data_IF_077015930729
#
_entry.id   IF_077015930729
#
_cell.length_a   1.000
_cell.length_b   1.000
_cell.length_c   1.000
_cell.angle_alpha   90.00
_cell.angle_beta   90.00
_cell.angle_gamma   90.00
#
_symmetry.space_group_name_H-M   'P 1'
#
loop_
_entity.id
_entity.type
_entity.pdbx_description
1 polymer ?
#
# COMPACT_ATOMS: atom_id res chain seq x y z
N UNK A 1 -72.05 10.09 3.97
CA UNK A 1 -71.83 8.76 3.46
C UNK A 1 -70.75 8.71 2.20
N UNK A 2 -69.65 9.15 2.51
CA UNK A 2 -67.79 9.69 1.02
C UNK A 2 -67.24 9.98 1.79
N UNK A 3 -66.38 9.09 2.64
CA UNK A 3 -64.99 9.50 3.28
C UNK A 3 -64.01 9.62 1.83
N UNK A 4 -63.31 10.72 1.44
CA UNK A 4 -62.03 11.17 1.50
C UNK A 4 -60.86 10.56 1.89
N UNK A 5 -60.44 8.89 1.51
CA UNK A 5 -59.47 8.22 1.87
C UNK A 5 -58.42 8.88 1.38
N UNK A 6 -57.05 9.46 2.08
CA UNK A 6 -55.80 9.72 1.32
C UNK A 6 -55.04 8.52 0.71
N UNK A 7 -55.35 9.21 -0.64
CA UNK A 7 -54.23 8.03 -1.54
C UNK A 7 -52.86 8.15 -1.11
N UNK A 8 -52.33 7.10 0.10
CA UNK A 8 -51.12 7.29 0.38
C UNK A 8 -50.34 6.56 -1.10
N UNK A 9 -49.52 7.47 -1.54
CA UNK A 9 -48.42 7.01 -2.45
C UNK A 9 -47.28 6.23 -1.71
N UNK A 10 -47.48 5.08 -1.51
CA UNK A 10 -46.86 4.02 -1.35
C UNK A 10 -45.77 4.19 -2.64
N UNK A 11 -44.16 5.00 -2.32
CA UNK A 11 -43.14 5.43 -3.29
C UNK A 11 -42.70 3.88 -3.48
N UNK A 12 -42.90 3.33 -4.44
CA UNK A 12 -42.21 2.06 -5.47
C UNK A 12 -40.64 2.66 -5.38
N UNK A 13 -40.03 2.82 -4.52
CA UNK A 13 -38.30 3.15 -5.40
C UNK A 13 -37.38 2.86 -3.65
N UNK A 14 -37.82 1.69 -3.07
CA UNK A 14 -36.63 0.62 -2.31
C UNK A 14 -36.38 -0.44 -2.85
N UNK A 15 -35.76 -0.51 -3.77
CA UNK A 15 -34.70 -1.50 -4.35
C UNK A 15 -33.76 -1.97 -3.00
N UNK A 16 -33.43 -3.44 -3.14
CA UNK A 16 -32.93 -4.21 -2.18
C UNK A 16 -31.65 -2.97 -1.80
N UNK A 17 -31.95 -2.36 -0.45
CA UNK A 17 -30.79 -1.73 0.21
C UNK A 17 -29.64 -2.62 0.53
N UNK A 18 -29.79 -4.12 0.42
CA UNK A 18 -29.11 -5.14 1.35
C UNK A 18 -27.30 -5.05 0.89
N UNK A 19 -27.31 -4.60 -0.64
CA UNK A 19 -25.88 -4.24 -1.29
C UNK A 19 -25.55 -2.97 -0.68
N UNK A 20 -26.12 -2.04 -0.49
CA UNK A 20 -25.67 -0.40 -0.05
C UNK A 20 -25.16 -0.84 1.60
N UNK A 21 -26.29 -1.19 2.17
CA UNK A 21 -25.58 -1.83 3.73
C UNK A 21 -24.62 -2.96 3.67
N UNK A 22 -24.25 -3.45 2.90
CA UNK A 22 -23.53 -5.36 3.08
C UNK A 22 -22.57 -5.21 1.85
N UNK A 23 -21.84 -3.87 1.14
CA UNK A 23 -20.69 -4.51 0.02
C UNK A 23 -19.81 -5.74 0.51
N UNK A 24 -19.56 -6.51 -0.57
CA UNK A 24 -18.31 -7.18 -0.79
C UNK A 24 -17.23 -6.86 -0.60
N UNK A 25 -16.71 -5.58 -0.72
CA UNK A 25 -15.80 -4.49 -0.83
C UNK A 25 -15.60 -4.48 0.87
N UNK A 26 -16.72 -4.30 1.71
CA UNK A 26 -16.47 -3.85 2.89
C UNK A 26 -16.30 -5.37 3.95
N UNK A 27 -16.58 -6.76 3.37
CA UNK A 27 -16.15 -7.58 3.87
C UNK A 27 -14.42 -8.06 3.98
N UNK A 28 -14.54 -7.77 2.40
CA UNK A 28 -13.24 -8.76 2.39
C UNK A 28 -11.93 -7.58 1.99
N UNK A 29 -12.02 -6.43 2.72
CA UNK A 29 -11.07 -5.46 2.90
C UNK A 29 -10.46 -6.20 3.93
N UNK A 30 -10.92 -6.85 5.04
CA UNK A 30 -10.05 -7.50 6.45
C UNK A 30 -9.09 -8.85 5.81
N UNK A 31 -9.84 -9.54 4.66
CA UNK A 31 -9.17 -10.42 4.26
C UNK A 31 -8.02 -9.96 3.42
N UNK A 32 -8.24 -8.70 2.71
CA UNK A 32 -6.72 -8.64 1.87
C UNK A 32 -5.99 -7.62 2.82
N UNK A 33 -6.20 -6.67 3.59
CA UNK A 33 -5.35 -6.29 4.54
C UNK A 33 -4.46 -6.67 5.30
N UNK A 34 -4.70 -8.17 5.98
CA UNK A 34 -4.22 -8.60 6.73
C UNK A 34 -2.97 -9.39 6.29
N UNK A 35 -2.90 -10.11 5.11
CA UNK A 35 -1.52 -10.14 4.49
C UNK A 35 -1.05 -9.22 3.58
N UNK A 36 -1.46 -8.12 3.63
CA UNK A 36 -0.85 -6.89 2.69
C UNK A 36 -0.57 -5.55 3.80
N UNK A 37 -0.74 -5.58 4.76
CA UNK A 37 -1.15 -4.08 5.74
C UNK A 37 -1.57 -3.29 4.92
N UNK A 38 -1.22 -1.84 5.51
CA UNK A 38 -1.14 -0.61 5.31
C UNK A 38 -1.94 -0.61 3.33
N UNK A 39 -0.72 -1.53 2.97
CA UNK A 39 -1.25 -0.94 1.41
C UNK A 39 -2.40 -1.32 1.05
N UNK A 40 -2.88 -3.09 1.40
CA UNK A 40 -4.22 -3.24 1.06
C UNK A 40 -5.44 -2.55 1.01
N UNK A 41 -5.32 -2.58 3.13
CA UNK A 41 -6.43 -1.40 3.57
C UNK A 41 -6.77 -0.12 2.93
N UNK A 42 -5.25 0.55 2.66
CA UNK A 42 -4.83 2.08 1.70
C UNK A 42 -5.85 1.39 0.44
N UNK A 43 -5.52 0.67 -0.35
CA UNK A 43 -5.78 0.44 -2.02
C UNK A 43 -7.38 0.61 -2.12
N UNK A 44 -8.13 -0.53 -0.78
CA UNK A 44 -9.46 -0.39 -1.09
C UNK A 44 -9.87 1.05 -0.20
N UNK A 45 -9.84 1.67 0.52
CA UNK A 45 -9.86 2.74 1.02
C UNK A 45 -9.76 3.84 0.10
N UNK A 46 -8.88 3.90 -1.34
CA UNK A 46 -8.68 4.73 -2.13
C UNK A 46 -9.54 4.13 -3.19
N UNK A 47 -9.76 3.04 -3.86
CA UNK A 47 -11.13 2.57 -4.51
C UNK A 47 -12.23 2.47 -4.24
N UNK A 48 -13.07 2.56 -3.19
CA UNK A 48 -13.86 2.62 -2.41
C UNK A 48 -14.94 3.96 -3.36
N UNK A 49 -15.83 3.55 -3.89
CA UNK A 49 -16.97 4.17 -3.84
C UNK A 49 -18.80 4.12 -2.97
N UNK A 50 -18.79 2.50 -2.13
CA UNK A 50 -19.41 2.55 -1.36
C UNK A 50 -18.89 3.00 -0.10
N UNK A 51 -19.83 3.39 0.79
CA UNK A 51 -19.68 3.91 2.07
C UNK A 51 -19.01 3.16 3.27
N UNK A 52 -19.90 1.75 3.00
CA UNK A 52 -19.49 0.84 3.79
C UNK A 52 -18.26 0.07 3.64
N UNK A 53 -17.95 0.02 2.40
CA UNK A 53 -16.72 -0.45 2.24
C UNK A 53 -16.02 0.73 2.43
N UNK A 54 -15.58 1.94 2.33
CA UNK A 54 -14.98 3.04 2.53
C UNK A 54 -14.72 3.07 4.12
N UNK A 55 -15.77 2.71 4.71
CA UNK A 55 -15.43 3.01 6.40
C UNK A 55 -15.19 1.57 6.99
N UNK A 56 -15.21 0.66 6.51
CA UNK A 56 -14.57 -0.87 6.67
C UNK A 56 -12.98 -0.43 6.10
N UNK A 57 -13.04 -0.24 4.87
CA UNK A 57 -11.58 0.16 4.63
C UNK A 57 -10.52 1.09 5.24
N UNK A 58 -11.30 1.95 5.76
CA UNK A 58 -10.64 3.46 7.21
C UNK A 58 -10.61 2.33 8.14
N UNK A 59 -11.30 2.17 8.63
CA UNK A 59 -10.94 1.28 10.42
C UNK A 59 -9.74 0.29 10.27
N UNK A 60 -9.01 -0.66 8.94
CA UNK A 60 -8.50 -1.56 8.80
C UNK A 60 -7.07 -0.84 8.37
N UNK A 61 -7.25 0.45 7.84
CA UNK A 61 -5.83 1.35 7.25
C UNK A 61 -5.70 1.89 8.99
N UNK A 62 -6.21 2.26 9.64
CA UNK A 62 -6.11 2.93 11.15
C UNK A 62 -5.09 1.83 11.84
N UNK A 63 -5.81 0.62 11.79
CA UNK A 63 -5.32 -0.44 12.03
C UNK A 63 -3.83 -1.07 12.12
N UNK A 64 -3.75 -0.93 10.79
CA UNK A 64 -2.53 -1.14 9.82
C UNK A 64 -1.10 0.09 10.01
N UNK A 65 -1.82 1.06 10.23
CA UNK A 65 -1.31 2.39 9.96
C UNK A 65 -0.18 1.99 11.92
N UNK A 66 -0.75 1.60 12.72
CA UNK A 66 -0.64 1.41 13.83
C UNK A 66 0.42 0.34 14.05
N UNK A 67 0.40 -1.00 13.10
CA UNK A 67 0.95 -2.25 13.44
C UNK A 67 2.27 -1.71 12.57
N UNK A 68 2.12 -0.85 11.89
CA UNK A 68 3.22 -0.29 11.15
C UNK A 68 4.06 0.36 11.79
N UNK A 69 3.95 1.65 12.75
CA UNK A 69 4.76 2.22 13.48
C UNK A 69 5.11 1.30 14.98
N UNK A 70 4.10 0.74 15.32
CA UNK A 70 5.25 -0.24 15.87
C UNK A 70 5.89 -1.55 15.52
N UNK A 71 5.88 -1.74 14.13
CA UNK A 71 6.94 -2.60 13.25
C UNK A 71 8.23 -1.44 13.18
N UNK A 72 8.13 -0.34 12.91
CA UNK A 72 8.97 0.29 12.92
C UNK A 72 9.91 0.95 14.25
N UNK A 73 9.17 1.04 14.72
CA UNK A 73 9.62 1.27 16.52
C UNK A 73 10.62 -0.29 16.27
N UNK A 74 10.39 -1.48 16.64
CA UNK A 74 10.59 -2.29 16.65
C UNK A 74 12.10 -2.67 16.38
N UNK A 75 12.18 -2.97 14.95
CA UNK A 75 12.75 -2.73 14.21
C UNK A 75 14.03 -2.25 14.40
N UNK A 76 13.66 -0.41 14.34
CA UNK A 76 14.35 0.04 13.98
C UNK A 76 15.15 0.06 15.55
N UNK A 77 14.91 -0.11 16.57
CA UNK A 77 15.40 -0.56 17.78
C UNK A 77 16.01 -1.70 17.58
N UNK A 78 15.81 -3.04 17.18
CA UNK A 78 16.66 -4.55 16.91
C UNK A 78 18.14 -3.44 15.87
N UNK A 79 17.65 -3.14 14.95
CA UNK A 79 19.02 -2.86 13.95
C UNK A 79 19.81 -1.73 15.07
N UNK A 80 19.38 -0.55 15.86
CA UNK A 80 20.09 -0.11 16.38
C UNK A 80 20.77 -0.29 17.41
N UNK A 81 20.06 -1.56 18.16
CA UNK A 81 20.88 -2.37 19.29
C UNK A 81 22.22 -3.37 18.41
N UNK A 82 21.80 -4.10 17.38
CA UNK A 82 22.78 -4.64 16.52
C UNK A 82 24.24 -3.66 16.42
N UNK A 83 23.47 -2.45 16.19
CA UNK A 83 24.95 -1.68 15.49
C UNK A 83 25.11 -1.26 16.36
N UNK A 84 25.32 -1.19 17.69
CA UNK A 84 25.56 -0.22 19.02
C UNK A 84 26.13 -1.32 19.95
N UNK A 85 26.06 -2.79 19.28
CA UNK A 85 26.60 -3.79 20.35
C UNK A 85 27.17 -4.56 19.42
N UNK A 86 28.03 -4.55 18.37
CA UNK A 86 29.26 -5.11 17.13
C UNK A 86 28.05 -6.52 16.64
N UNK A 87 27.00 -6.12 16.86
CA UNK A 87 26.56 -7.83 16.03
C UNK A 87 25.49 -6.86 14.95
N UNK A 88 25.63 -5.92 14.46
CA UNK A 88 25.10 -5.08 13.26
C UNK A 88 25.62 -5.63 12.21
N UNK A 89 25.01 -5.40 11.47
CA UNK A 89 24.90 -5.77 9.95
C UNK A 89 25.58 -4.42 8.93
N UNK A 90 25.87 -3.75 9.34
CA UNK A 90 26.87 -2.09 8.78
C UNK A 90 28.41 -2.32 9.62
N UNK A 91 29.10 -2.54 8.89
CA UNK A 91 30.61 -2.86 9.15
C UNK A 91 31.03 -1.57 9.59
N UNK A 92 30.44 -1.28 10.78
CA UNK A 92 30.87 0.22 10.98
C UNK A 92 31.87 0.29 12.06
N UNK A 93 33.19 0.11 12.04
CA UNK A 93 34.36 0.02 12.96
C UNK A 93 34.21 1.15 13.71
N UNK A 94 33.41 2.25 13.21
CA UNK A 94 33.98 3.66 13.42
C UNK A 94 32.85 3.82 14.91
N UNK A 95 31.66 2.78 15.26
CA UNK A 95 31.27 3.47 16.25
C UNK A 95 31.31 3.15 17.75
N UNK A 96 32.00 1.60 17.81
CA UNK A 96 31.95 1.13 19.02
C UNK A 96 32.93 1.88 19.65
N UNK A 97 34.06 2.67 19.36
CA UNK A 97 35.15 3.14 20.20
C UNK A 97 34.73 3.92 20.82
N UNK A 98 33.14 5.01 20.32
CA UNK A 98 32.80 6.57 21.02
C UNK A 98 32.14 6.08 22.30
N UNK A 99 31.79 5.07 22.14
CA UNK A 99 30.85 4.79 23.86
C UNK A 99 30.92 3.50 23.85
N UNK A 100 31.81 3.44 25.13
CA UNK A 100 32.10 2.09 26.37
C UNK A 100 30.35 2.22 26.67
N UNK A 101 29.22 2.07 26.11
CA UNK A 101 28.20 1.45 27.02
C UNK A 101 28.54 0.83 28.23
N UNK A 102 27.92 1.34 29.26
CA UNK A 102 28.16 0.62 31.01
C UNK A 102 27.40 -0.70 30.91
N UNK A 103 27.65 -1.49 31.09
CA UNK A 103 27.01 -3.51 30.77
C UNK A 103 25.48 -2.85 31.49
N UNK A 104 25.18 -2.44 32.66
CA UNK A 104 23.76 -1.77 32.77
C UNK A 104 22.62 -1.54 31.76
N UNK A 105 23.55 -0.17 31.12
CA UNK A 105 22.36 0.67 29.98
C UNK A 105 22.58 -0.70 29.05
N UNK A 106 23.36 -1.66 28.53
CA UNK A 106 23.42 -2.48 27.48
C UNK A 106 22.75 -3.60 28.08
N UNK A 107 22.17 -4.08 29.34
CA UNK A 107 21.31 -4.97 29.73
C UNK A 107 20.16 -4.66 29.63
N UNK A 108 20.07 -2.88 29.95
CA UNK A 108 18.18 -2.34 29.86
C UNK A 108 18.00 -2.55 28.44
N UNK A 109 18.75 -2.17 27.41
CA UNK A 109 18.57 -1.62 26.30
C UNK A 109 18.07 -3.41 25.57
N UNK A 110 18.42 -4.14 26.18
CA UNK A 110 18.12 -5.44 25.33
C UNK A 110 16.69 -6.14 26.31
N UNK A 111 16.89 -5.64 27.53
CA UNK A 111 15.29 -5.79 27.46
C UNK A 111 14.44 -5.15 27.01
N UNK A 112 14.17 -3.99 26.97
CA UNK A 112 13.59 -3.12 26.04
C UNK A 112 13.48 -3.28 24.53
N UNK A 113 14.43 -3.97 24.08
CA UNK A 113 14.17 -4.60 22.66
C UNK A 113 13.44 -5.98 22.89
N UNK A 114 13.53 -6.82 23.56
CA UNK A 114 13.30 -8.31 23.93
C UNK A 114 11.67 -7.84 24.37
N UNK A 115 11.10 -6.68 25.11
CA UNK A 115 9.87 -6.71 25.58
C UNK A 115 9.04 -6.19 23.92
N UNK A 116 10.01 -5.06 23.73
CA UNK A 116 9.18 -4.31 21.70
C UNK A 116 9.01 -5.59 21.07
N UNK A 117 9.88 -6.65 20.86
CA UNK A 117 9.78 -7.73 19.90
C UNK A 117 8.43 -8.73 20.36
N UNK A 118 8.44 -8.71 21.60
CA UNK A 118 6.73 -9.92 22.13
C UNK A 118 5.73 -8.69 22.01
N UNK A 119 5.96 -7.67 22.40
CA UNK A 119 4.77 -6.83 21.86
C UNK A 119 3.65 -6.98 20.43
N UNK A 120 5.64 -7.08 19.63
CA UNK A 120 5.34 -6.61 17.95
C UNK A 120 4.42 -8.37 17.64
N UNK A 121 5.47 -9.32 18.46
CA UNK A 121 4.83 -10.91 17.93
C UNK A 121 3.09 -10.96 18.48
N UNK A 122 2.66 -10.39 19.58
CA UNK A 122 1.73 -10.23 20.23
C UNK A 122 -0.01 -9.67 19.37
N UNK A 123 1.03 -8.39 18.76
CA UNK A 123 0.48 -7.62 18.04
C UNK A 123 -0.37 -8.41 16.28
N UNK A 124 0.63 -8.97 16.19
CA UNK A 124 0.93 -9.97 14.80
C UNK A 124 -0.07 -10.52 15.08
N UNK A 125 -0.10 -11.80 15.95
CA UNK A 125 -0.75 -12.57 16.16
C UNK A 125 -2.33 -11.69 15.91
N UNK A 126 -2.61 -11.31 17.13
CA UNK A 126 -3.57 -9.84 17.40
C UNK A 126 -4.18 -9.90 15.97
N UNK A 127 -3.56 -9.30 14.76
CA UNK A 127 -3.73 -8.63 14.13
C UNK A 127 -4.50 -9.51 13.22
N UNK A 128 -4.48 -10.54 13.22
CA UNK A 128 -5.41 -11.92 12.56
C UNK A 128 -6.78 -11.98 13.22
N UNK A 129 -6.44 -12.56 14.71
CA UNK A 129 -7.60 -12.37 15.62
C UNK A 129 -8.35 -11.35 15.25
N UNK A 130 -8.41 -10.22 15.17
CA UNK A 130 -9.31 -8.92 15.30
C UNK A 130 -9.64 -8.73 13.59
N UNK A 131 -8.95 -9.09 12.78
CA UNK A 131 -8.80 -9.32 11.24
C UNK A 131 -10.37 -9.78 11.08
N UNK A 132 -10.23 -10.92 11.41
CA UNK A 132 -11.35 -12.10 11.09
C UNK A 132 -12.20 -11.45 11.94
N UNK A 133 -12.41 -11.25 13.28
CA UNK A 133 -13.63 -10.43 13.80
C UNK A 133 -14.37 -9.11 13.49
N UNK A 134 -13.45 -8.34 12.53
CA UNK A 134 -13.96 -7.50 11.67
C UNK A 134 -14.61 -7.99 10.57
N UNK A 135 -14.06 -8.81 9.62
CA UNK A 135 -14.69 -9.64 8.62
C UNK A 135 -16.05 -10.21 9.14
N UNK A 136 -16.06 -10.62 10.25
CA UNK A 136 -17.49 -11.43 10.81
C UNK A 136 -18.49 -10.13 10.99
N UNK A 137 -18.12 -9.23 12.22
CA UNK A 137 -19.10 -7.91 11.60
C UNK A 137 -18.94 -7.37 10.40
N UNK A 138 -18.46 -6.93 9.38
CA UNK A 138 -18.87 -6.71 8.45
C UNK A 138 -20.15 -7.41 7.64
N UNK A 139 -19.99 -8.75 8.19
CA UNK A 139 -20.72 -10.22 7.45
C UNK A 139 -22.23 -9.28 8.07
N UNK A 140 -22.45 -8.86 8.91
CA UNK A 140 -23.29 -8.56 10.19
C UNK A 140 -24.13 -7.45 9.37
N UNK A 141 -23.27 -6.25 8.83
CA UNK A 141 -23.65 -5.13 8.30
C UNK A 141 -22.59 -4.14 9.22
N UNK A 142 -21.65 -4.47 9.81
CA UNK A 142 -20.99 -3.48 11.24
C UNK A 142 -20.21 -3.34 10.56
N UNK A 143 -19.57 -1.92 10.43
CA UNK A 143 -18.45 -1.58 9.91
C UNK A 143 -17.32 -1.04 11.33
N UNK A 144 -16.73 -2.05 11.95
CA UNK A 144 -16.28 -1.97 13.03
C UNK A 144 -14.65 -1.74 13.52
N UNK A 145 -14.84 -0.75 14.29
CA UNK A 145 -13.14 -0.39 14.53
C UNK A 145 -12.56 -1.04 15.39
N UNK A 146 -11.23 -1.18 15.57
CA UNK A 146 -10.09 -1.71 15.71
C UNK A 146 -10.00 -1.77 17.11
N UNK A 147 -9.76 -2.35 18.32
CA UNK A 147 -9.37 -2.15 19.40
C UNK A 147 -8.23 -1.03 19.67
N UNK A 148 -8.12 -0.31 20.29
CA UNK A 148 -6.68 0.70 20.27
C UNK A 148 -6.02 1.25 19.29
N UNK A 149 -6.90 1.12 17.96
CA UNK A 149 -6.52 1.79 16.81
C UNK A 149 -6.83 3.42 16.83
N UNK A 150 -6.22 4.36 16.69
CA UNK A 150 -6.57 5.79 16.59
C UNK A 150 -7.08 6.30 15.58
N UNK A 151 -7.67 7.39 15.24
CA UNK A 151 -8.57 7.70 13.84
C UNK A 151 -7.60 8.56 13.04
N UNK A 152 -6.12 7.92 12.53
CA UNK A 152 -5.50 8.72 11.73
C UNK A 152 -5.97 9.46 10.68
N UNK A 153 -6.75 8.18 9.58
CA UNK A 153 -7.45 8.89 8.34
C UNK A 153 -8.10 9.54 8.74
N UNK A 154 -9.65 9.46 9.39
CA UNK A 154 -10.21 10.36 9.69
C UNK A 154 -9.62 12.30 10.13
N UNK A 155 -8.85 12.08 10.45
CA UNK A 155 -8.05 12.95 10.96
C UNK A 155 -7.17 13.75 9.79
N UNK A 156 -6.34 12.82 8.81
CA UNK A 156 -5.88 13.08 8.16
C UNK A 156 -5.66 13.31 6.35
N UNK A 157 -7.04 12.31 5.95
CA UNK A 157 -7.25 11.57 4.94
C UNK A 157 -7.56 12.65 3.88
N UNK A 158 -8.30 13.86 4.88
CA UNK A 158 -9.13 15.06 3.85
C UNK A 158 -7.86 15.82 3.32
N UNK A 159 -6.63 16.17 3.63
CA UNK A 159 -5.27 16.15 3.33
C UNK A 159 -4.83 15.87 1.97
N UNK A 160 -5.46 14.41 2.17
CA UNK A 160 -5.04 13.51 1.11
C UNK A 160 -5.39 13.46 -0.17
N UNK A 161 -7.02 13.53 -0.13
CA UNK A 161 -8.46 13.29 -1.17
C UNK A 161 -7.83 14.74 -1.76
N UNK A 162 -7.06 15.31 -2.65
CA UNK A 162 -6.58 16.43 -3.22
C UNK A 162 -6.94 15.88 -4.76
N UNK A 163 -7.78 15.61 -5.42
CA UNK A 163 -7.27 15.31 -7.17
C UNK A 163 -6.57 15.52 -7.96
N UNK A 164 -5.86 16.66 -7.58
CA UNK A 164 -4.54 17.71 -8.64
C UNK A 164 -3.25 16.77 -8.14
N UNK A 165 -3.02 16.01 -7.11
CA UNK A 165 -2.11 15.33 -6.87
C UNK A 165 -1.79 13.58 -7.17
N UNK A 166 -2.42 13.11 -7.88
CA UNK A 166 -1.74 11.72 -8.75
C UNK A 166 -0.90 12.09 -9.38
N UNK A 167 -1.12 12.74 -10.26
CA UNK A 167 -0.09 12.89 -11.24
C UNK A 167 1.27 13.36 -10.74
N UNK A 168 1.49 13.63 -9.36
CA UNK A 168 2.97 13.90 -8.82
C UNK A 168 3.14 12.42 -8.37
N UNK A 169 2.55 11.67 -8.13
CA UNK A 169 2.63 10.33 -7.53
C UNK A 169 3.22 9.88 -8.52
N UNK A 170 2.69 10.00 -9.73
CA UNK A 170 3.33 8.78 -10.87
C UNK A 170 4.32 9.29 -11.17
N UNK A 171 4.69 10.67 -11.17
CA UNK A 171 6.38 11.47 -11.23
C UNK A 171 7.07 10.60 -10.61
N UNK A 172 6.77 10.57 -8.92
CA UNK A 172 7.73 10.66 -8.12
C UNK A 172 8.09 8.91 -8.33
N UNK A 173 7.51 8.16 -8.78
CA UNK A 173 7.60 6.31 -9.62
C UNK A 173 8.46 6.17 -10.33
N UNK A 174 8.24 7.20 -11.55
CA UNK A 174 9.12 7.58 -12.88
C UNK A 174 10.39 8.20 -12.18
N UNK A 175 10.67 8.26 -11.39
CA UNK A 175 12.00 9.35 -11.03
C UNK A 175 12.60 7.83 -9.44
N UNK A 176 11.75 7.46 -8.63
CA UNK A 176 12.16 6.30 -8.07
C UNK A 176 12.76 5.31 -8.85
N UNK A 177 12.03 4.65 -9.72
CA UNK A 177 12.12 3.59 -10.34
C UNK A 177 13.58 3.26 -10.73
N UNK A 178 14.02 4.34 -11.60
CA UNK A 178 15.54 4.09 -11.67
C UNK A 178 16.57 4.35 -10.92
N UNK A 179 16.42 4.93 -9.79
CA UNK A 179 17.29 5.30 -8.37
C UNK A 179 17.63 3.78 -8.01
N UNK A 180 16.12 3.04 -7.34
CA UNK A 180 16.17 2.19 -6.82
C UNK A 180 16.72 0.81 -7.90
N UNK A 181 16.48 0.77 -8.76
CA UNK A 181 17.14 -0.23 -9.90
C UNK A 181 18.75 -0.60 -10.12
N UNK A 182 18.94 0.98 -10.04
CA UNK A 182 20.62 1.49 -10.11
C UNK A 182 21.04 0.59 -9.17
N UNK A 183 20.79 0.32 -7.92
CA UNK A 183 21.11 0.07 -6.58
C UNK A 183 21.08 -1.39 -6.66
N UNK A 184 19.88 -2.32 -6.98
CA UNK A 184 19.43 -3.41 -7.44
C UNK A 184 20.89 -3.74 -8.53
N UNK A 185 20.98 -3.21 -9.58
CA UNK A 185 21.91 -4.10 -10.41
C UNK A 185 23.70 -3.54 -10.69
N UNK A 186 23.47 -2.50 -9.52
CA UNK A 186 24.97 -1.70 -9.88
C UNK A 186 25.37 -1.61 -8.19
N UNK A 187 24.86 -1.74 -7.08
CA UNK A 187 25.02 -1.54 -6.00
C UNK A 187 25.48 -2.59 -4.82
N UNK A 188 26.26 -1.60 -3.99
CA UNK A 188 26.99 -2.59 -3.10
C UNK A 188 26.10 -4.10 -2.64
N UNK A 189 26.46 -5.38 -2.43
CA UNK A 189 26.08 -6.45 -1.82
C UNK A 189 26.24 -6.77 -0.42
N UNK A 190 26.60 -5.61 0.16
CA UNK A 190 26.99 -5.73 1.61
C UNK A 190 26.64 -4.40 2.11
N UNK A 191 27.02 -4.41 3.58
CA UNK A 191 26.95 -2.74 4.17
C UNK A 191 25.66 -1.99 4.50
N UNK A 192 25.84 -1.24 4.70
CA UNK A 192 24.68 -0.33 4.68
C UNK A 192 23.65 0.14 3.31
N UNK A 193 24.62 0.05 2.20
CA UNK A 193 24.22 0.59 0.93
C UNK A 193 23.06 -1.03 0.75
N UNK A 194 23.42 -2.10 1.26
CA UNK A 194 22.57 -3.23 0.53
C UNK A 194 20.67 -3.26 1.44
N UNK A 195 21.20 -2.46 2.50
CA UNK A 195 20.17 -2.24 3.11
C UNK A 195 19.00 -1.01 2.16
N UNK A 196 19.65 -0.09 2.12
CA UNK A 196 19.07 1.21 1.42
C UNK A 196 18.41 0.17 -0.07
N UNK A 197 18.98 -0.35 -0.56
CA UNK A 197 18.42 -1.35 -1.52
C UNK A 197 17.26 -1.70 -1.58
N UNK A 198 17.18 -2.62 -0.92
CA UNK A 198 16.59 -3.64 -0.38
C UNK A 198 15.30 -3.68 -0.04
N UNK A 199 15.01 -2.31 1.26
CA UNK A 199 14.03 -1.84 1.92
C UNK A 199 13.13 -0.89 0.63
N UNK A 200 14.13 -0.33 -0.37
CA UNK A 200 13.88 0.67 -1.37
C UNK A 200 13.24 -0.28 -2.49
N UNK A 201 13.77 -1.71 -3.17
CA UNK A 201 13.37 -2.48 -3.63
C UNK A 201 11.70 -2.54 -2.77
N UNK A 202 11.93 -3.50 -2.20
CA UNK A 202 10.65 -3.66 -0.98
C UNK A 202 9.44 -2.56 -1.15
N UNK A 203 9.98 -1.22 -1.10
CA UNK A 203 9.22 -0.14 -1.26
C UNK A 203 8.40 -0.13 -2.53
N UNK A 204 9.35 0.13 -3.52
CA UNK A 204 9.38 0.42 -5.03
C UNK A 204 7.94 -1.09 -5.36
N UNK A 205 8.04 -2.54 -4.79
CA UNK A 205 7.18 -3.43 -5.17
C UNK A 205 6.05 -3.41 -4.24
N UNK A 206 5.91 -3.08 -2.98
CA UNK A 206 4.68 -3.15 -2.46
C UNK A 206 4.10 -2.10 -2.37
N UNK A 207 4.53 -0.23 -2.56
CA UNK A 207 3.96 0.81 -2.22
C UNK A 207 4.07 1.30 -3.60
N UNK A 208 4.93 1.39 -4.06
CA UNK A 208 5.59 2.56 -5.70
C UNK A 208 4.62 1.47 -6.47
N UNK A 209 4.38 0.24 -6.83
CA UNK A 209 3.94 -0.26 -7.90
C UNK A 209 1.84 0.18 -7.49
N UNK A 210 1.76 -0.64 -6.83
CA UNK A 210 0.11 -0.07 -6.13
C UNK A 210 -0.08 1.21 -6.08
N UNK A 211 0.41 1.86 -5.91
CA UNK A 211 0.11 3.28 -5.46
C UNK A 211 0.21 4.00 -6.87
N UNK A 212 1.02 3.73 -8.11
CA UNK A 212 1.03 4.17 -9.01
C UNK A 212 0.15 3.69 -9.76
N UNK A 213 -0.53 2.22 -9.97
CA UNK A 213 -1.63 1.94 -10.71
C UNK A 213 -2.95 2.59 -10.08
N UNK A 214 -3.06 3.33 -8.97
CA UNK A 214 -4.16 3.49 -8.19
C UNK A 214 -4.12 5.22 -9.04
N UNK A 215 -3.20 5.63 -8.87
CA UNK A 215 -3.01 7.32 -9.53
C UNK A 215 -3.40 7.42 -10.69
N UNK A 216 -2.95 6.32 -11.80
CA UNK A 216 -3.18 5.79 -13.03
C UNK A 216 -4.80 5.87 -13.34
N UNK A 217 -5.40 5.19 -12.54
CA UNK A 217 -6.73 4.88 -12.64
C UNK A 217 -7.27 6.20 -12.13
N UNK A 218 -6.97 6.61 -10.98
CA UNK A 218 -7.77 7.91 -10.29
C UNK A 218 -7.53 8.96 -11.68
N UNK A 219 -6.42 9.58 -12.20
CA UNK A 219 -6.35 10.32 -12.48
C UNK A 219 -6.74 10.33 -13.79
N UNK A 220 -6.70 9.17 -14.87
CA UNK A 220 -6.94 8.60 -16.40
C UNK A 220 -8.49 8.47 -16.73
N UNK A 221 -9.36 8.06 -15.51
CA UNK A 221 -10.74 6.81 -15.39
C UNK A 221 -11.59 8.09 -14.70
N UNK A 222 -11.14 8.28 -13.02
CA UNK A 222 -11.91 8.56 -12.58
C UNK A 222 -12.32 9.80 -12.11
N UNK A 223 -11.27 10.57 -11.75
CA UNK A 223 -11.48 12.05 -11.40
C UNK A 223 -11.47 13.12 -12.98
N UNK A 224 -11.32 12.32 -14.07
CA UNK A 224 -11.18 13.18 -15.17
C UNK A 224 -12.11 13.66 -15.31
N UNK A 225 -11.89 15.04 -16.25
CA UNK A 225 -13.16 15.51 -16.68
C UNK A 225 -13.51 15.11 -18.02
N UNK A 226 -15.01 14.82 -17.94
CA UNK A 226 -15.52 13.94 -19.17
C UNK A 226 -15.02 15.18 -20.73
N UNK A 227 -14.51 16.23 -20.26
CA UNK A 227 -14.52 17.08 -21.38
C UNK A 227 -12.80 17.38 -22.08
N UNK A 228 -11.99 16.54 -21.11
CA UNK A 228 -10.98 16.49 -21.54
C UNK A 228 -10.06 15.97 -22.21
N UNK A 229 -9.45 16.92 -23.29
CA UNK A 229 -8.96 16.68 -24.40
C UNK A 229 -7.86 15.05 -24.69
N UNK A 230 -7.52 15.00 -23.66
CA UNK A 230 -6.81 13.73 -23.50
C UNK A 230 -7.72 12.82 -22.55
N UNK A 231 -8.05 11.38 -22.90
CA UNK A 231 -8.41 9.95 -22.92
C UNK A 231 -8.06 9.44 -22.86
N UNK A 232 -6.88 8.62 -21.81
CA UNK A 232 -6.07 7.42 -21.95
C UNK A 232 -6.51 6.13 -21.46
N UNK A 233 -6.65 5.03 -22.81
CA UNK A 233 -6.73 3.97 -22.07
C UNK A 233 -6.24 3.22 -21.02
N UNK A 234 -6.90 3.72 -20.00
CA UNK A 234 -5.89 3.59 -18.58
C UNK A 234 -6.12 1.75 -18.23
N UNK A 235 -6.60 0.95 -18.96
CA UNK A 235 -6.48 -0.64 -19.26
C UNK A 235 -5.15 -1.18 -19.75
N UNK A 236 -4.96 0.27 -21.03
CA UNK A 236 -3.45 -0.33 -21.79
C UNK A 236 -2.18 -0.03 -20.44
N UNK A 237 -2.49 1.10 -20.31
CA UNK A 237 -1.55 1.52 -19.29
C UNK A 237 -1.03 0.86 -18.10
N UNK A 238 -2.23 -0.19 -17.20
CA UNK A 238 -2.27 -1.17 -16.37
C UNK A 238 -2.13 -2.56 -17.24
N UNK A 239 -2.74 -3.16 -17.92
CA UNK A 239 -2.92 -4.36 -18.49
C UNK A 239 -1.62 -5.16 -19.00
N UNK A 240 -0.78 -3.94 -20.39
CA UNK A 240 0.17 -4.22 -20.87
C UNK A 240 1.43 -4.76 -19.83
N UNK A 241 1.60 -3.86 -19.34
CA UNK A 241 2.69 -4.56 -18.11
C UNK A 241 2.86 -5.72 -17.76
N UNK A 242 1.16 -5.85 -16.87
CA UNK A 242 1.02 -7.50 -17.16
C UNK A 242 0.61 -8.31 -17.75
N UNK A 243 0.46 -8.29 -18.71
CA UNK A 243 0.78 -8.93 -20.07
C UNK A 243 2.02 -9.34 -20.73
N UNK A 244 3.08 -8.35 -20.47
CA UNK A 244 4.25 -8.10 -20.83
C UNK A 244 5.03 -9.26 -20.06
N UNK A 245 4.56 -9.41 -18.70
CA UNK A 245 5.36 -10.01 -17.43
C UNK A 245 4.77 -11.54 -17.61
N UNK A 246 3.85 -11.78 -17.55
CA UNK A 246 2.91 -13.21 -18.20
C UNK A 246 3.84 -13.88 -19.22
N UNK A 247 4.06 -13.17 -20.08
CA UNK A 247 4.84 -13.49 -21.31
C UNK A 247 6.14 -13.85 -21.31
N UNK A 248 6.90 -12.72 -20.30
CA UNK A 248 8.36 -12.86 -20.30
C UNK A 248 8.62 -14.35 -19.13
N UNK A 249 7.55 -14.48 -18.11
CA UNK A 249 7.41 -15.51 -17.44
C UNK A 249 7.91 -17.00 -17.84
N UNK A 250 6.76 -16.86 -19.30
CA UNK A 250 6.71 -18.19 -19.85
C UNK A 250 8.29 -18.34 -20.92
N UNK A 251 8.31 -17.46 -21.19
CA UNK A 251 9.82 -17.22 -22.39
C UNK A 251 11.05 -17.85 -21.68
N UNK A 252 10.98 -16.79 -19.98
CA UNK A 252 12.33 -17.45 -18.80
C UNK A 252 12.50 -18.50 -18.95
N UNK A 253 11.59 -19.39 -18.34
CA UNK A 253 11.10 -21.01 -18.33
C UNK A 253 11.17 -21.70 -19.67
N UNK A 254 10.87 -21.07 -20.55
CA UNK A 254 11.34 -21.87 -21.55
C UNK A 254 12.30 -22.01 -22.82
N UNK A 255 12.93 -20.71 -22.30
CA UNK A 255 13.98 -20.46 -23.43
C UNK A 255 15.21 -20.02 -22.44
N UNK A 256 15.28 -19.95 -21.63
CA UNK A 256 16.75 -18.88 -20.37
C UNK A 256 16.88 -20.69 -19.30
N UNK A 257 16.04 -21.31 -19.15
CA UNK A 257 16.34 -22.03 -18.16
C UNK A 257 16.08 -21.68 -16.84
N UNK A 258 15.23 -20.28 -16.47
CA UNK A 258 15.59 -19.91 -15.63
C UNK A 258 15.58 -20.57 -13.74
N UNK A 259 16.14 -20.54 -13.12
CA UNK A 259 15.53 -20.54 -11.51
C UNK A 259 14.81 -20.49 -10.90
N UNK A 260 14.42 -19.03 -10.75
CA UNK A 260 13.13 -18.04 -10.80
C UNK A 260 12.77 -17.17 -11.74
N UNK A 261 11.77 -18.12 -12.68
CA UNK A 261 11.24 -17.51 -13.54
C UNK A 261 10.26 -16.39 -13.11
N UNK A 262 9.53 -16.22 -11.56
CA UNK A 262 8.83 -15.63 -11.06
C UNK A 262 9.47 -14.32 -11.37
N UNK A 263 10.69 -14.41 -10.39
CA UNK A 263 11.70 -13.44 -10.22
C UNK A 263 11.88 -12.09 -11.73
N UNK A 264 12.09 -12.95 -12.10
CA UNK A 264 12.70 -12.42 -13.68
C UNK A 264 11.79 -11.72 -14.10
N UNK A 265 10.61 -12.53 -14.55
CA UNK A 265 8.60 -11.51 -14.96
C UNK A 265 8.44 -10.16 -13.97
N UNK A 266 8.94 -10.43 -12.55
CA UNK A 266 9.28 -9.23 -11.84
C UNK A 266 9.65 -8.21 -12.16
N UNK A 267 10.76 -8.02 -12.81
CA UNK A 267 11.34 -7.44 -13.20
C UNK A 267 11.23 -6.34 -14.54
N UNK A 268 10.72 -7.35 -15.61
CA UNK A 268 10.20 -7.38 -16.60
C UNK A 268 8.91 -6.42 -15.85
N UNK A 269 8.46 -6.51 -14.94
CA UNK A 269 6.94 -5.97 -14.83
C UNK A 269 6.90 -4.82 -14.49
N UNK A 270 8.18 -4.18 -13.65
CA UNK A 270 8.49 -2.68 -13.32
C UNK A 270 9.00 -2.11 -14.24
N UNK A 271 9.81 -2.98 -14.96
CA UNK A 271 10.82 -1.53 -16.51
C UNK A 271 9.28 -1.55 -17.30
N UNK A 272 8.07 -2.65 -17.68
CA UNK A 272 7.26 -2.30 -18.31
C UNK A 272 6.07 -1.40 -17.74
N UNK A 273 5.72 -1.43 -16.60
CA UNK A 273 5.45 -0.52 -15.76
C UNK A 273 5.98 1.36 -15.94
N UNK A 274 7.44 1.46 -15.97
CA UNK A 274 7.64 2.63 -16.12
C UNK A 274 7.66 2.80 -16.99
N UNK A 275 7.64 2.00 -18.05
CA UNK A 275 7.95 2.64 -19.39
C UNK A 275 6.41 3.39 -19.94
N UNK A 276 5.18 2.31 -19.20
CA UNK A 276 4.05 3.30 -19.22
C UNK A 276 3.41 4.22 -18.76
N UNK A 277 3.97 4.24 -17.43
CA UNK A 277 4.27 5.21 -16.65
C UNK A 277 4.74 7.05 -16.97
N UNK A 278 6.19 6.81 -17.70
CA UNK A 278 6.45 7.47 -18.78
C UNK A 278 5.78 8.07 -19.45
N UNK A 279 5.43 7.43 -20.51
CA UNK A 279 4.48 7.79 -21.69
C UNK A 279 3.49 8.30 -20.99
N UNK A 280 2.77 7.95 -19.88
CA UNK A 280 1.31 8.37 -19.85
C UNK A 280 1.72 10.00 -19.31
N UNK A 281 2.85 10.16 -18.57
CA UNK A 281 3.04 11.41 -18.14
C UNK A 281 3.23 12.23 -19.10
N UNK A 282 4.32 11.90 -19.98
CA UNK A 282 4.84 12.62 -21.05
C UNK A 282 3.37 12.77 -22.09
N UNK A 283 2.56 12.30 -22.28
CA UNK A 283 1.73 12.40 -22.95
C UNK A 283 0.27 13.64 -21.93
N UNK A 284 0.21 13.26 -21.12
CA UNK A 284 -0.20 14.19 -19.80
C UNK A 284 0.28 15.93 -20.26
N UNK A 285 1.42 15.73 -20.01
CA UNK A 285 2.09 17.19 -19.99
C UNK A 285 2.10 17.79 -21.13
N UNK A 286 2.24 16.84 -22.34
CA UNK A 286 1.80 17.72 -23.67
C UNK A 286 0.73 18.23 -24.36
N UNK A 287 -0.73 17.33 -23.61
CA UNK A 287 -2.19 17.58 -23.75
C UNK A 287 -1.98 19.19 -23.06
N UNK A 288 -1.54 18.90 -21.59
CA UNK A 288 -1.52 20.08 -20.83
C UNK A 288 -1.21 21.54 -21.35
N UNK A 289 0.07 21.66 -22.25
CA UNK A 289 0.89 22.52 -22.28
C UNK A 289 0.01 23.48 -23.93
N UNK A 290 -0.80 22.44 -24.71
CA UNK A 290 -1.59 22.33 -25.60
C UNK A 290 -2.54 23.34 -25.65
N UNK A 291 -3.30 23.07 -23.91
CA UNK A 291 -4.91 23.92 -23.79
C UNK A 291 -4.32 24.95 -22.91
N UNK A 292 -3.03 25.14 -22.71
CA UNK A 292 -2.50 26.51 -21.82
C UNK A 292 -2.46 27.69 -22.29
#
# INVERSE_FOLDING_TARGET
MGNEQPTDRMTTEDGPTLLEERSIGGILVHFIAIPTGVVGAGLVYLLATNAFTKRNARNALDWHLTVLALTVVTFGSVFTYGELTGQGATDVDALPTIVSVQSSVEAAAGLVVSVLLTVWFGVTFLTFVVGFIAMLKATFGTAWRYPLSPTLVDRYGGRLDGTDRWPLVIIGYVLAFPVVMSGVFLGPFGGPGFFFITFGLLGLILVGVPLTAVAIYRHGERDRSPTADWQPHVIAYLGVPILVAAVSRELSRSFTDSINPGGDAMYVFLAALWIAATVYVGRWRMVERQTA
#
